data_IF_401684038100
#
_entry.id   IF_401684038100
#
_cell.length_a   1.000
_cell.length_b   1.000
_cell.length_c   1.000
_cell.angle_alpha   90.00
_cell.angle_beta   90.00
_cell.angle_gamma   90.00
#
_symmetry.space_group_name_H-M   'P 1'
#
loop_
_entity.id
_entity.type
_entity.pdbx_description
1 polymer ?
#
# COMPACT_ATOMS: atom_id res chain seq x y z
N UNK A 1 -53.11 36.91 -6.80
CA UNK A 1 -51.94 35.82 -5.97
C UNK A 1 -51.68 34.71 -5.99
N UNK A 2 -50.39 34.13 -6.51
CA UNK A 2 -49.93 33.03 -6.50
C UNK A 2 -49.06 32.59 -5.24
N UNK A 3 -50.00 31.26 -4.99
CA UNK A 3 -49.91 30.61 -3.80
C UNK A 3 -48.35 29.52 -4.41
N UNK A 4 -47.37 29.58 -4.33
CA UNK A 4 -46.51 28.31 -4.52
C UNK A 4 -46.71 27.27 -3.37
N UNK A 5 -46.70 26.31 -4.10
CA UNK A 5 -46.87 24.63 -3.09
C UNK A 5 -45.67 24.74 -2.81
N UNK A 6 -45.54 23.06 -2.00
CA UNK A 6 -44.17 23.17 -1.24
C UNK A 6 -43.33 22.18 -2.24
N UNK A 7 -42.08 22.68 -2.65
CA UNK A 7 -41.17 21.84 -2.80
C UNK A 7 -40.67 20.64 -2.79
N UNK A 8 -40.53 19.27 -4.05
CA UNK A 8 -40.24 18.24 -3.55
C UNK A 8 -38.73 17.80 -2.76
N UNK A 9 -38.89 17.39 -1.49
CA UNK A 9 -37.82 16.59 -0.66
C UNK A 9 -36.95 15.66 -1.64
N UNK A 10 -35.61 16.38 -1.52
CA UNK A 10 -34.60 14.64 -2.30
C UNK A 10 -34.50 13.61 -1.49
N UNK A 11 -34.47 12.87 -2.92
CA UNK A 11 -34.54 11.15 -2.73
C UNK A 11 -33.04 10.89 -2.14
N UNK A 12 -33.18 10.89 -0.66
CA UNK A 12 -31.74 10.10 0.27
C UNK A 12 -31.83 9.02 -0.67
N UNK A 13 -30.72 8.75 -1.38
CA UNK A 13 -30.06 8.05 -2.02
C UNK A 13 -29.75 6.38 -0.88
N UNK A 14 -29.57 5.04 -1.17
CA UNK A 14 -29.19 4.54 -0.30
C UNK A 14 -27.85 5.01 0.54
N UNK A 15 -28.75 4.93 1.87
CA UNK A 15 -27.04 5.23 2.30
C UNK A 15 -25.97 3.90 2.97
N UNK A 16 -24.79 4.42 2.20
CA UNK A 16 -23.73 3.18 2.37
C UNK A 16 -23.92 3.23 3.60
N UNK A 17 -23.94 1.41 4.01
CA UNK A 17 -23.91 0.74 5.31
C UNK A 17 -22.83 1.54 6.21
N UNK A 18 -22.65 1.63 7.06
CA UNK A 18 -21.43 2.24 7.92
C UNK A 18 -20.49 1.36 7.34
N UNK A 19 -19.67 0.92 7.27
CA UNK A 19 -18.27 -0.28 7.18
C UNK A 19 -18.25 -0.81 8.82
N UNK A 20 -18.70 -1.69 8.84
CA UNK A 20 -18.42 -2.62 10.13
C UNK A 20 -17.05 -2.61 10.44
N UNK A 21 -16.46 -2.92 11.92
CA UNK A 21 -15.23 -2.72 12.02
C UNK A 21 -14.33 -3.71 11.49
N UNK A 22 -13.70 -3.60 10.48
CA UNK A 22 -12.82 -4.43 9.40
C UNK A 22 -12.49 -5.33 10.37
N UNK A 23 -12.59 -6.49 10.32
CA UNK A 23 -12.25 -7.14 10.94
C UNK A 23 -10.65 -7.53 10.80
N UNK A 24 -9.86 -6.91 11.58
CA UNK A 24 -8.22 -7.41 11.35
C UNK A 24 -7.99 -8.85 11.20
N UNK A 25 -7.28 -9.06 10.36
CA UNK A 25 -7.17 -10.23 10.30
C UNK A 25 -6.19 -10.60 11.56
N UNK A 26 -6.29 -11.36 12.21
CA UNK A 26 -5.31 -12.10 13.12
C UNK A 26 -3.69 -12.09 12.64
N UNK A 27 -2.54 -11.20 12.81
CA UNK A 27 -1.79 -10.86 12.06
C UNK A 27 -0.27 -11.83 12.34
N UNK A 28 -0.65 -13.32 11.82
CA UNK A 28 0.66 -13.71 12.19
C UNK A 28 1.65 -13.51 11.25
N UNK A 29 2.99 -13.36 11.69
CA UNK A 29 4.18 -12.83 10.75
C UNK A 29 4.31 -14.07 10.17
N UNK A 30 4.57 -14.54 8.71
CA UNK A 30 5.22 -15.81 8.35
C UNK A 30 6.57 -15.16 8.05
N UNK A 31 7.33 -16.85 8.79
CA UNK A 31 8.55 -16.85 8.76
C UNK A 31 9.21 -16.43 7.36
N UNK A 32 8.49 -16.42 6.19
CA UNK A 32 8.53 -16.09 5.08
C UNK A 32 7.70 -15.40 4.23
N UNK A 33 8.25 -13.82 3.98
CA UNK A 33 6.87 -13.46 3.79
C UNK A 33 7.17 -13.73 2.14
N UNK A 34 6.36 -13.22 0.72
CA UNK A 34 6.31 -13.13 -0.69
C UNK A 34 7.10 -11.96 -1.13
N UNK A 35 7.56 -11.14 -0.09
CA UNK A 35 8.12 -9.89 -0.50
C UNK A 35 9.73 -9.84 0.49
N UNK A 36 9.97 -8.87 -0.25
CA UNK A 36 11.41 -8.24 0.20
C UNK A 36 11.83 -7.02 0.20
N UNK A 37 12.03 -6.43 1.56
CA UNK A 37 12.00 -4.63 1.61
C UNK A 37 13.37 -4.07 1.69
N UNK A 38 13.55 -3.43 0.36
CA UNK A 38 15.00 -2.89 0.27
C UNK A 38 15.20 -1.63 -0.15
N UNK A 39 16.21 -1.05 0.06
CA UNK A 39 16.68 0.42 -0.04
C UNK A 39 17.54 0.10 -1.10
N UNK A 40 17.49 0.88 -2.55
CA UNK A 40 18.63 0.78 -3.15
C UNK A 40 19.55 1.81 -2.95
N UNK A 41 20.76 1.38 -4.12
CA UNK A 41 21.29 2.26 -4.04
C UNK A 41 21.70 3.83 -4.12
N UNK A 42 21.04 4.36 -4.90
CA UNK A 42 20.26 5.42 -5.62
C UNK A 42 18.93 5.87 -5.54
N UNK A 43 18.39 6.94 -5.51
CA UNK A 43 17.01 7.33 -5.81
C UNK A 43 16.75 6.84 -7.76
N UNK A 44 15.73 6.49 -7.63
CA UNK A 44 15.48 6.13 -9.18
C UNK A 44 15.55 7.76 -10.02
N UNK A 45 16.25 7.54 -10.85
CA UNK A 45 16.11 8.56 -12.02
C UNK A 45 15.06 8.46 -13.03
N UNK A 46 14.73 7.18 -13.27
CA UNK A 46 13.44 7.29 -14.67
C UNK A 46 12.42 6.83 -13.35
N UNK A 47 11.46 7.09 -14.45
CA UNK A 47 9.73 6.21 -13.76
C UNK A 47 9.75 5.28 -14.54
N UNK A 48 9.38 4.06 -13.69
CA UNK A 48 9.09 2.69 -14.25
C UNK A 48 7.75 2.24 -13.78
N UNK A 49 7.00 1.49 -14.40
CA UNK A 49 5.53 1.41 -13.70
C UNK A 49 5.64 0.41 -12.30
N UNK A 50 5.56 0.88 -11.17
CA UNK A 50 5.39 0.64 -9.43
C UNK A 50 6.54 1.16 -9.29
N UNK A 51 7.04 2.19 -9.20
CA UNK A 51 8.43 2.74 -9.12
C UNK A 51 8.48 4.42 -9.32
N UNK A 52 8.08 5.48 -8.80
CA UNK A 52 8.56 6.69 -9.14
C UNK A 52 9.49 6.85 -9.38
N UNK A 53 10.00 8.12 -10.10
CA UNK A 53 11.38 8.66 -9.95
C UNK A 53 11.44 9.70 -8.34
N UNK A 54 12.84 9.05 -8.45
CA UNK A 54 13.34 9.52 -6.61
C UNK A 54 12.78 8.24 -5.85
N UNK A 55 12.75 7.63 -6.09
CA UNK A 55 12.27 6.34 -5.23
C UNK A 55 13.27 5.42 -3.97
N UNK A 56 13.79 5.76 -3.31
CA UNK A 56 14.36 5.14 -2.31
C UNK A 56 14.54 4.07 -1.89
N UNK A 57 13.40 3.12 -1.89
CA UNK A 57 12.62 2.20 -0.67
C UNK A 57 11.65 1.33 -1.63
N UNK A 58 12.35 -0.08 -2.25
CA UNK A 58 11.62 -0.62 -2.97
C UNK A 58 11.03 -1.98 -2.37
N UNK A 59 9.54 -2.45 -2.83
CA UNK A 59 9.18 -3.74 -2.15
C UNK A 59 9.55 -4.50 -3.27
N UNK A 60 9.86 -5.60 -3.56
CA UNK A 60 9.92 -6.22 -4.21
C UNK A 60 9.24 -7.71 -4.28
N UNK A 61 8.56 -8.34 -4.96
CA UNK A 61 8.05 -9.36 -5.19
C UNK A 61 8.89 -10.53 -5.13
N UNK A 62 9.71 -11.17 -3.83
CA UNK A 62 10.41 -12.49 -4.26
C UNK A 62 9.44 -13.97 -4.55
N UNK A 63 8.26 -13.88 -4.37
CA UNK A 63 7.39 -14.95 -4.44
C UNK A 63 7.40 -15.12 -5.80
N UNK A 64 7.27 -16.44 -5.96
CA UNK A 64 7.21 -17.54 -7.45
C UNK A 64 6.16 -16.79 -8.61
N UNK A 65 4.90 -15.79 -8.07
CA UNK A 65 3.76 -15.77 -8.79
C UNK A 65 3.64 -14.28 -8.72
N UNK A 66 3.13 -13.62 -9.56
CA UNK A 66 2.93 -12.30 -10.04
C UNK A 66 1.38 -12.39 -9.06
N UNK A 67 1.15 -10.74 -8.71
CA UNK A 67 0.48 -10.72 -8.08
C UNK A 67 -0.70 -9.49 -8.66
N UNK A 68 -2.49 -9.37 -8.19
CA UNK A 68 -3.50 -8.53 -9.35
C UNK A 68 -3.13 -7.15 -8.70
N UNK A 69 -2.68 -7.20 -7.26
CA UNK A 69 -2.48 -5.52 -6.84
C UNK A 69 -1.86 -6.03 -5.49
N UNK A 70 -1.31 -5.14 -5.10
CA UNK A 70 -0.63 -5.01 -3.97
C UNK A 70 -0.89 -3.20 -3.02
N UNK A 71 -0.91 -3.27 -1.86
CA UNK A 71 -0.91 -1.99 -1.22
C UNK A 71 0.06 -1.91 0.03
N UNK A 72 0.75 -1.13 0.58
CA UNK A 72 1.63 -1.08 1.95
C UNK A 72 1.31 0.29 2.74
N UNK A 73 1.20 -0.20 4.15
CA UNK A 73 0.28 0.60 4.84
C UNK A 73 1.37 1.01 6.03
N UNK A 74 2.04 1.96 6.28
CA UNK A 74 3.29 1.73 7.40
C UNK A 74 1.91 1.81 9.12
N UNK A 75 2.71 1.43 10.19
CA UNK A 75 1.70 0.95 11.17
C UNK A 75 1.13 2.46 11.67
N UNK A 76 1.87 3.50 11.40
CA UNK A 76 0.76 4.68 11.66
C UNK A 76 -0.10 5.09 11.24
N UNK A 77 -0.25 4.59 10.23
CA UNK A 77 -1.77 4.35 9.17
C UNK A 77 -1.75 5.35 7.80
N UNK A 78 -0.69 5.85 7.59
CA UNK A 78 -0.42 6.52 6.63
C UNK A 78 -0.24 6.25 4.82
N UNK A 79 -0.76 6.40 4.30
CA UNK A 79 -0.66 6.25 2.85
C UNK A 79 0.73 5.83 2.38
N UNK A 80 1.14 4.74 2.88
CA UNK A 80 2.92 4.43 2.09
C UNK A 80 3.39 4.26 0.67
N UNK A 81 2.08 3.08 -0.03
CA UNK A 81 2.19 3.10 -1.60
C UNK A 81 1.14 1.92 -1.81
N UNK A 82 0.42 2.17 -3.06
CA UNK A 82 -0.27 1.62 -3.67
C UNK A 82 -0.17 1.20 -5.09
N UNK A 83 -0.13 0.04 -5.33
CA UNK A 83 -0.11 -0.16 -6.90
C UNK A 83 -1.55 -0.82 -7.20
N UNK A 84 -2.41 -0.44 -8.10
CA UNK A 84 -3.83 -0.24 -8.10
C UNK A 84 -3.57 -1.57 -9.69
N UNK A 85 -2.46 -1.94 -9.98
CA UNK A 85 -2.03 -2.89 -11.24
C UNK A 85 -1.41 -3.85 -10.90
N UNK A 86 -1.18 -5.01 -11.97
CA UNK A 86 -0.81 -6.19 -11.59
C UNK A 86 0.96 -6.06 -11.31
N UNK A 87 1.25 -6.52 -9.88
CA UNK A 87 2.55 -6.77 -10.11
C UNK A 87 3.31 -7.85 -10.72
N UNK A 88 3.81 -7.80 -11.40
CA UNK A 88 4.48 -9.21 -12.15
C UNK A 88 5.95 -9.90 -10.83
N UNK A 89 5.75 -11.50 -11.47
CA UNK A 89 6.98 -11.86 -10.62
C UNK A 89 8.28 -11.27 -10.31
N UNK A 90 9.22 -10.98 -9.63
CA UNK A 90 10.15 -10.27 -9.88
C UNK A 90 9.75 -8.93 -10.20
N UNK A 91 8.85 -7.94 -9.57
CA UNK A 91 8.57 -7.06 -9.62
C UNK A 91 8.81 -6.17 -8.54
N UNK A 92 9.02 -4.83 -9.09
CA UNK A 92 9.26 -3.64 -7.99
C UNK A 92 7.89 -2.71 -7.82
N UNK A 93 8.03 -2.23 -6.14
CA UNK A 93 6.66 -1.43 -5.96
C UNK A 93 7.54 -0.29 -4.85
N UNK A 94 7.58 0.90 -5.63
CA UNK A 94 8.26 1.90 -4.74
C UNK A 94 7.80 2.67 -3.64
N UNK A 95 7.97 2.87 -2.30
CA UNK A 95 7.66 3.07 -1.25
C UNK A 95 7.65 4.59 -0.99
N UNK A 96 8.67 4.90 -1.79
CA UNK A 96 8.90 6.83 -1.53
C UNK A 96 10.35 6.65 -1.56
N UNK A 97 10.31 8.39 -1.46
CA UNK A 97 11.72 9.30 -1.80
C UNK A 97 12.38 9.55 -0.23
N UNK A 98 13.97 9.88 -0.22
CA UNK A 98 13.98 10.21 0.92
C UNK A 98 13.74 10.33 1.67
N UNK A 99 12.78 11.28 1.83
CA UNK A 99 11.86 12.05 2.83
C UNK A 99 10.50 10.88 3.52
N UNK A 100 10.03 10.38 2.76
CA UNK A 100 9.19 8.97 3.10
C UNK A 100 10.55 7.86 3.62
N UNK A 101 11.44 7.35 3.07
CA UNK A 101 12.19 6.26 4.11
C UNK A 101 12.64 7.16 5.16
N UNK A 102 12.77 7.86 5.88
CA UNK A 102 12.69 8.89 7.23
C UNK A 102 11.40 8.24 8.05
N UNK A 103 10.29 8.73 7.45
CA UNK A 103 9.04 8.35 7.92
C UNK A 103 8.85 6.77 8.29
N UNK A 104 8.77 6.04 6.94
CA UNK A 104 8.78 4.53 7.00
C UNK A 104 9.61 4.14 7.83
N UNK A 105 10.73 4.36 8.19
CA UNK A 105 11.97 4.01 9.27
C UNK A 105 11.15 3.94 11.29
N UNK A 106 10.64 5.32 11.00
CA UNK A 106 10.44 5.76 12.22
C UNK A 106 9.20 4.60 12.72
N UNK A 107 8.23 4.52 11.41
CA UNK A 107 7.22 3.53 11.58
C UNK A 107 7.72 2.15 12.14
N UNK A 108 8.71 1.94 11.86
CA UNK A 108 9.38 0.12 12.11
C UNK A 108 8.84 -0.86 11.33
N UNK A 109 7.88 -0.81 11.15
CA UNK A 109 7.07 -2.11 10.86
C UNK A 109 5.88 -1.58 9.56
N UNK A 110 5.93 -1.91 8.48
CA UNK A 110 5.14 -2.07 7.36
C UNK A 110 3.81 -3.16 7.19
N UNK A 111 2.61 -2.71 7.16
CA UNK A 111 1.86 -3.99 6.58
C UNK A 111 1.24 -3.84 4.90
N UNK A 112 1.76 -5.21 4.35
CA UNK A 112 1.12 -5.36 3.14
C UNK A 112 0.30 -5.98 3.12
N UNK A 113 -0.59 -5.57 2.23
CA UNK A 113 -2.63 -6.41 1.66
C UNK A 113 -1.97 -6.60 -0.10
N UNK A 114 -2.12 -7.68 -0.39
CA UNK A 114 -2.31 -7.81 -1.87
C UNK A 114 -3.33 -9.02 -2.19
N UNK A 115 -3.87 -8.96 -3.50
CA UNK A 115 -4.27 -10.21 -3.53
C UNK A 115 -3.66 -10.82 -5.16
N UNK A 116 -3.32 -12.27 -4.84
CA UNK A 116 -2.83 -13.52 -5.33
C UNK A 116 -3.40 -13.41 -6.71
N UNK A 117 -3.04 -14.19 -7.76
CA UNK A 117 -3.58 -14.51 -9.22
C UNK A 117 -4.88 -15.42 -9.08
N UNK A 118 -4.90 -16.14 -7.64
CA UNK A 118 -6.48 -16.64 -8.11
C UNK A 118 -7.32 -15.51 -7.22
N UNK A 119 -7.23 -14.78 -6.74
CA UNK A 119 -7.94 -13.60 -6.18
C UNK A 119 -8.36 -13.35 -4.81
N UNK A 120 -7.53 -14.20 -4.27
CA UNK A 120 -7.30 -14.52 -2.77
C UNK A 120 -6.70 -13.36 -2.35
N UNK A 121 -7.36 -12.69 -1.17
CA UNK A 121 -6.74 -11.59 -0.38
C UNK A 121 -5.87 -12.27 0.65
N UNK A 122 -4.65 -11.25 0.83
CA UNK A 122 -3.43 -11.85 1.33
C UNK A 122 -3.12 -10.91 2.17
N UNK A 123 -2.67 -10.91 3.36
CA UNK A 123 -1.91 -10.02 4.33
C UNK A 123 -0.51 -10.15 4.81
N UNK A 124 0.48 -9.43 5.20
CA UNK A 124 1.59 -9.89 5.98
C UNK A 124 2.39 -8.35 6.97
N UNK A 125 3.12 -8.71 7.64
CA UNK A 125 3.89 -7.76 7.91
C UNK A 125 5.30 -7.77 7.65
N UNK A 126 5.91 -6.97 7.58
CA UNK A 126 7.03 -6.75 7.58
C UNK A 126 7.81 -5.75 8.17
N UNK A 127 9.47 -5.92 8.67
CA UNK A 127 9.78 -5.07 9.21
C UNK A 127 10.63 -3.76 8.32
N UNK A 128 10.60 -2.58 8.42
CA UNK A 128 11.37 -2.06 7.72
C UNK A 128 12.92 -2.01 8.37
N UNK A 129 13.92 -2.24 7.10
CA UNK A 129 14.93 -2.65 7.71
C UNK A 129 15.77 -1.00 8.14
N UNK A 130 17.02 -0.93 8.94
CA UNK A 130 17.72 -0.26 9.18
C UNK A 130 18.36 0.76 8.38
N UNK A 131 17.48 2.04 8.60
CA UNK A 131 17.86 3.02 7.08
C UNK A 131 19.49 3.00 6.97
N UNK A 132 19.95 3.17 6.05
CA UNK A 132 21.54 3.00 5.67
C UNK A 132 21.65 4.51 5.49
N UNK A 133 23.19 4.95 5.95
CA UNK A 133 23.55 6.06 5.87
C UNK A 133 23.70 6.91 5.05
N UNK A 134 23.52 6.34 3.22
CA UNK A 134 23.48 7.10 2.70
C UNK A 134 21.73 7.92 2.52
N UNK A 135 21.35 7.53 3.34
CA UNK A 135 19.88 8.19 3.52
C UNK A 135 19.35 9.01 4.18
N UNK A 136 20.21 8.35 5.46
CA UNK A 136 20.21 9.30 6.96
C UNK A 136 20.46 10.73 6.43
#
# INVERSE_FOLDING_TARGET
MTVLGPRPAPAVGPRRAPAGPVTRPVRTRPAHSPFTLTYLDAPTTVETPGVPAGTCLVLRNTGGRALRWASVTPVDGTVGARVGRPLPRHGDLGLGGREDVARLAAASDLFVDWVDQAGTDRSTWMRVPPVPARYR
#
